data_IF_003173494866
#
_entry.id   IF_003173494866
#
_cell.length_a   1.000
_cell.length_b   1.000
_cell.length_c   1.000
_cell.angle_alpha   90.00
_cell.angle_beta   90.00
_cell.angle_gamma   90.00
#
_symmetry.space_group_name_H-M   'P 1'
#
loop_
_entity.id
_entity.type
_entity.pdbx_description
1 polymer ?
#
# COMPACT_ATOMS: atom_id res chain seq x y z
N UNK A 1 1.19 5.54 7.22
CA UNK A 1 0.36 4.89 6.52
C UNK A 1 -0.48 4.60 7.20
N UNK A 2 -2.04 4.33 6.43
CA UNK A 2 -2.54 3.90 7.17
C UNK A 2 -3.28 1.95 6.90
N UNK A 3 -3.36 2.13 6.25
CA UNK A 3 -3.34 0.66 5.46
C UNK A 3 -2.58 0.26 4.30
N UNK A 4 -2.46 -0.94 4.07
CA UNK A 4 -1.76 -1.41 2.89
C UNK A 4 -1.93 -2.97 2.67
N UNK A 5 -2.21 -3.44 1.47
CA UNK A 5 -2.96 -4.38 0.88
C UNK A 5 -2.10 -4.95 -0.21
N UNK A 6 -1.21 -6.18 0.20
CA UNK A 6 -0.72 -7.13 -0.91
C UNK A 6 -1.26 -8.01 -1.50
N UNK A 7 -1.25 -8.81 -2.55
CA UNK A 7 -1.37 -9.72 -3.75
C UNK A 7 -0.25 -10.20 -3.79
N UNK A 8 -0.40 -11.57 -3.83
CA UNK A 8 0.72 -12.39 -3.76
C UNK A 8 -0.08 -13.93 -4.08
N UNK A 9 0.65 -15.04 -4.45
CA UNK A 9 0.51 -16.52 -5.08
C UNK A 9 -0.06 -16.80 -3.45
N UNK A 10 0.42 -16.75 -2.49
CA UNK A 10 0.80 -17.69 -1.22
C UNK A 10 0.14 -16.11 -0.22
N UNK A 11 -1.09 -16.26 0.21
CA UNK A 11 -1.88 -15.74 1.65
C UNK A 11 -0.68 -15.59 2.55
N UNK A 12 -0.04 -16.10 3.04
CA UNK A 12 1.16 -16.51 3.71
C UNK A 12 2.08 -14.83 3.70
N UNK A 13 2.77 -14.99 2.39
CA UNK A 13 3.88 -14.29 1.87
C UNK A 13 3.28 -12.62 1.62
N UNK A 14 1.28 -12.61 1.68
CA UNK A 14 0.76 -11.51 1.43
C UNK A 14 0.91 -10.75 3.03
N UNK A 15 0.41 -11.59 4.03
CA UNK A 15 0.10 -11.22 5.18
C UNK A 15 1.48 -10.57 5.98
N UNK A 16 2.13 -11.35 5.71
CA UNK A 16 3.77 -11.27 6.29
C UNK A 16 4.48 -9.91 5.60
N UNK A 17 4.46 -9.21 4.62
CA UNK A 17 4.64 -9.03 3.61
C UNK A 17 3.73 -7.31 4.05
N UNK A 18 2.50 -7.30 3.84
CA UNK A 18 1.56 -6.09 4.42
C UNK A 18 1.96 -5.95 5.51
N UNK A 19 1.96 -6.84 7.10
CA UNK A 19 2.92 -6.35 7.86
C UNK A 19 4.53 -5.41 8.31
N UNK A 20 5.16 -5.99 7.38
CA UNK A 20 6.27 -5.47 7.19
C UNK A 20 6.27 -3.99 6.47
N UNK A 21 5.69 -3.99 5.11
CA UNK A 21 4.87 -2.86 4.77
C UNK A 21 4.67 -1.65 5.87
N UNK A 22 3.63 -2.24 6.20
CA UNK A 22 3.40 -1.28 7.63
C UNK A 22 4.22 -0.73 8.23
N UNK A 23 4.80 -1.55 9.28
CA UNK A 23 6.05 -1.03 9.95
C UNK A 23 7.29 -0.05 9.11
N UNK A 24 7.52 -0.47 7.79
CA UNK A 24 8.18 0.61 6.91
C UNK A 24 7.67 2.12 6.82
N UNK A 25 6.67 2.28 6.62
CA UNK A 25 5.68 3.19 6.18
C UNK A 25 5.86 3.02 4.65
N UNK A 26 5.24 4.40 4.04
CA UNK A 26 4.98 4.33 2.68
C UNK A 26 6.02 4.57 1.63
N UNK A 27 6.97 5.57 2.49
CA UNK A 27 7.70 5.79 0.93
C UNK A 27 8.69 4.36 0.93
N UNK A 28 9.48 3.71 2.12
CA UNK A 28 10.20 3.09 2.30
C UNK A 28 9.26 1.56 1.73
N UNK A 29 8.22 1.43 1.85
CA UNK A 29 7.20 0.29 1.23
C UNK A 29 7.12 0.11 0.17
N UNK A 30 6.76 1.28 -0.56
CA UNK A 30 6.53 1.46 -1.71
C UNK A 30 7.80 1.15 -2.95
N UNK A 31 9.32 1.52 -2.41
CA UNK A 31 10.59 1.56 -3.23
C UNK A 31 10.87 0.42 -2.89
N UNK A 32 10.51 -0.62 -1.97
CA UNK A 32 10.67 -2.03 -2.09
C UNK A 32 9.77 -3.25 -2.22
N UNK A 33 8.50 -2.35 -2.24
CA UNK A 33 7.82 -3.48 -3.18
C UNK A 33 7.53 -3.47 -5.05
N UNK A 34 8.15 -2.31 -5.10
CA UNK A 34 8.27 -1.79 -7.03
C UNK A 34 9.53 -2.51 -6.92
N UNK A 35 10.58 -2.38 -6.57
CA UNK A 35 11.98 -3.26 -6.67
C UNK A 35 11.55 -4.42 -6.63
N UNK A 36 10.59 -5.19 -6.21
CA UNK A 36 10.54 -6.33 -5.55
C UNK A 36 9.31 -6.90 -7.15
N UNK A 37 8.92 -6.16 -7.67
CA UNK A 37 7.72 -6.21 -8.35
C UNK A 37 6.25 -7.24 -7.84
N UNK A 38 6.70 -6.47 -6.43
CA UNK A 38 5.10 -6.88 -5.68
C UNK A 38 3.70 -6.09 -5.83
N UNK A 39 2.99 -6.39 -6.07
CA UNK A 39 1.50 -5.85 -6.01
C UNK A 39 1.12 -5.17 -4.87
N UNK A 40 1.23 -4.11 -4.41
CA UNK A 40 0.90 -3.64 -3.05
C UNK A 40 0.10 -2.23 -3.51
N UNK A 41 -0.93 -1.60 -2.74
CA UNK A 41 -1.90 -0.86 -2.39
C UNK A 41 -1.68 -0.15 -1.21
N UNK A 42 -2.17 1.31 -1.46
CA UNK A 42 -1.43 2.04 -0.11
C UNK A 42 -2.21 2.74 0.09
N UNK A 43 -3.10 2.97 1.39
CA UNK A 43 -3.80 4.00 1.76
C UNK A 43 -2.88 4.27 2.73
N UNK A 44 -2.85 6.29 2.36
CA UNK A 44 -2.00 6.96 3.01
C UNK A 44 -2.64 8.17 3.78
N UNK A 45 -3.07 8.60 4.87
CA UNK A 45 -3.46 9.64 5.82
C UNK A 45 -2.83 10.88 5.15
N UNK A 46 -3.34 11.81 4.37
CA UNK A 46 -2.18 13.26 4.00
C UNK A 46 -2.72 14.50 4.53
N UNK A 47 -3.50 14.61 5.58
CA UNK A 47 -3.96 15.39 6.66
C UNK A 47 -5.21 15.41 7.38
N UNK A 48 -5.95 16.60 7.44
CA UNK A 48 -7.14 16.82 7.90
C UNK A 48 -7.25 18.00 6.48
N UNK A 49 -9.28 17.64 6.33
CA UNK A 49 -9.85 18.08 5.69
C UNK A 49 -10.16 19.51 6.51
N UNK A 50 -11.40 20.42 5.70
CA UNK A 50 -12.09 21.59 6.23
C UNK A 50 -12.81 21.92 7.58
N UNK A 51 -13.45 20.02 7.23
CA UNK A 51 -14.91 19.77 8.97
C UNK A 51 -13.68 19.21 9.60
N UNK A 52 -12.15 19.19 9.59
CA UNK A 52 -10.95 18.42 10.62
C UNK A 52 -11.33 16.48 10.49
N UNK A 53 -12.02 16.27 9.71
CA UNK A 53 -11.52 14.54 8.65
C UNK A 53 -10.98 14.54 8.49
N UNK A 54 -10.13 13.18 8.76
CA UNK A 54 -9.14 12.91 8.23
C UNK A 54 -9.17 12.50 6.44
N UNK A 55 -8.06 13.24 6.13
CA UNK A 55 -7.75 12.92 4.25
C UNK A 55 -6.98 11.69 4.32
N UNK A 56 -7.48 10.70 2.67
CA UNK A 56 -6.31 10.02 2.49
C UNK A 56 -6.43 9.98 1.04
N UNK A 57 -5.21 9.45 0.87
CA UNK A 57 -4.70 9.04 -0.68
C UNK A 57 -4.57 7.62 -0.68
N UNK A 58 -4.32 7.57 -2.30
CA UNK A 58 -3.78 6.27 -2.42
C UNK A 58 -2.91 6.47 -3.44
N UNK A 59 -1.84 5.27 -3.49
CA UNK A 59 -0.72 4.65 -3.80
C UNK A 59 -0.89 3.53 -4.08
N UNK A 60 -0.13 2.98 -5.02
CA UNK A 60 0.25 1.66 -5.76
C UNK A 60 1.20 1.66 -6.59
N UNK A 61 1.59 -0.08 -6.84
CA UNK A 61 3.38 -0.18 -7.24
C UNK A 61 2.68 -0.21 -9.19
N UNK A 62 3.46 -0.44 -9.37
CA UNK A 62 2.88 -1.04 -10.98
C UNK A 62 2.82 -2.51 -11.31
N UNK A 63 2.92 -3.03 -10.46
CA UNK A 63 2.52 -4.60 -10.65
C UNK A 63 1.22 -4.87 -9.67
N UNK A 64 0.66 -3.76 -8.89
CA UNK A 64 -0.62 -4.05 -8.38
C UNK A 64 -1.85 -3.26 -9.93
N UNK A 65 -1.38 -2.48 -10.88
CA UNK A 65 -2.14 -1.44 -11.80
C UNK A 65 -3.16 -2.61 -12.38
N UNK A 66 -2.70 -4.37 -12.46
CA UNK A 66 -3.05 -4.86 -13.28
C UNK A 66 -4.50 -5.55 -12.60
N UNK A 67 -4.56 -5.27 -11.57
CA UNK A 67 -5.51 -5.48 -10.64
C UNK A 67 -7.03 -4.49 -10.44
N UNK A 68 -6.54 -3.48 -11.05
CA UNK A 68 -7.84 -2.48 -11.35
C UNK A 68 -8.46 -2.18 -12.32
N UNK A 69 -10.05 -2.88 -11.52
CA UNK A 69 -10.61 -2.79 -12.41
C UNK A 69 -11.58 -1.62 -12.44
N UNK A 70 -11.82 -1.13 -13.37
CA UNK A 70 -13.03 0.10 -13.57
C UNK A 70 -14.53 -0.72 -13.84
#
# INVERSE_FOLDING_TARGET
LAAVTVIDESAMRADALATAYMIMGVEAAKQTADAAGQAAYFIVRSGLGASGEPRFEAQHTEAFARYLVR
#
